data_IF_260445885477
#
_entry.id   IF_260445885477
#
_cell.length_a   1.000
_cell.length_b   1.000
_cell.length_c   1.000
_cell.angle_alpha   90.00
_cell.angle_beta   90.00
_cell.angle_gamma   90.00
#
_symmetry.space_group_name_H-M   'P 1'
#
loop_
_entity.id
_entity.type
_entity.pdbx_description
1 polymer ?
#
# COMPACT_ATOMS: atom_id res chain seq x y z
N UNK A 1 2.69 8.92 8.51
CA UNK A 1 2.21 9.18 7.19
C UNK A 1 2.30 7.63 6.65
N UNK A 2 1.36 6.73 6.21
CA UNK A 2 1.74 5.69 5.18
C UNK A 2 1.36 5.64 3.71
N UNK A 3 3.20 5.50 3.31
CA UNK A 3 3.13 5.57 1.61
C UNK A 3 2.61 4.54 1.14
N UNK A 4 1.75 5.12 0.20
CA UNK A 4 1.71 4.20 -0.89
C UNK A 4 2.58 3.58 -1.47
N UNK A 5 2.94 2.44 -2.17
CA UNK A 5 4.51 2.40 -2.95
C UNK A 5 3.90 2.54 -3.86
N UNK A 6 2.88 1.14 -4.52
CA UNK A 6 3.05 1.10 -6.39
C UNK A 6 1.41 1.50 -6.46
N UNK A 7 1.74 2.50 -7.38
CA UNK A 7 0.27 3.02 -8.12
C UNK A 7 -0.18 2.26 -9.50
N UNK A 8 -0.92 2.30 -9.94
CA UNK A 8 -1.26 2.04 -11.39
C UNK A 8 -1.71 2.83 -11.80
N UNK A 9 -1.93 3.48 -12.97
CA UNK A 9 -2.90 4.30 -14.17
C UNK A 9 -3.39 3.24 -15.56
N UNK A 10 -4.40 3.12 -15.32
CA UNK A 10 -4.68 2.50 -16.61
C UNK A 10 -6.23 3.43 -17.39
N UNK A 11 -5.72 3.64 -18.74
CA UNK A 11 -6.75 4.46 -19.17
C UNK A 11 -5.90 4.24 -20.99
N UNK A 12 -7.03 4.28 -21.96
CA UNK A 12 -6.66 3.54 -23.37
C UNK A 12 -6.01 5.08 -24.12
N UNK A 13 -6.06 6.68 -23.64
CA UNK A 13 -5.78 7.64 -24.24
C UNK A 13 -4.17 8.16 -23.03
N UNK A 14 -3.11 8.20 -24.10
CA UNK A 14 -1.72 8.22 -22.98
C UNK A 14 -1.54 9.85 -22.54
N UNK A 15 -2.59 11.09 -23.13
CA UNK A 15 -2.83 12.24 -22.39
C UNK A 15 -2.96 12.12 -21.54
N UNK A 16 -4.44 11.41 -21.24
CA UNK A 16 -4.67 10.94 -19.52
C UNK A 16 -3.72 10.16 -18.66
N UNK A 17 -3.03 9.40 -19.29
CA UNK A 17 -2.13 8.24 -18.54
C UNK A 17 -1.17 9.36 -17.87
N UNK A 18 -0.30 9.93 -18.79
CA UNK A 18 0.77 11.39 -18.83
C UNK A 18 0.03 11.86 -17.31
N UNK A 19 -0.71 12.84 -18.04
CA UNK A 19 -1.39 13.78 -17.17
C UNK A 19 -1.66 13.49 -15.46
N UNK A 20 -2.23 12.43 -15.29
CA UNK A 20 -2.63 11.15 -13.74
C UNK A 20 -0.99 11.21 -13.30
N UNK A 21 -0.21 10.37 -13.98
CA UNK A 21 1.03 10.05 -13.48
C UNK A 21 1.69 11.03 -13.14
N UNK A 22 1.97 12.50 -13.54
CA UNK A 22 2.53 13.48 -13.24
C UNK A 22 1.99 14.50 -11.97
N UNK A 23 0.57 14.34 -12.58
CA UNK A 23 -0.38 14.98 -10.81
C UNK A 23 -0.01 13.96 -9.41
N UNK A 24 0.12 12.29 -9.74
CA UNK A 24 0.31 11.74 -8.69
C UNK A 24 2.01 11.88 -7.89
N UNK A 25 2.88 11.80 -9.16
CA UNK A 25 4.31 11.58 -8.94
C UNK A 25 4.41 13.13 -8.07
N UNK A 26 3.63 14.10 -8.20
CA UNK A 26 3.83 15.58 -7.75
C UNK A 26 3.28 15.38 -6.05
N UNK A 27 2.32 14.94 -5.79
CA UNK A 27 1.00 14.35 -4.83
C UNK A 27 1.71 13.41 -4.06
N UNK A 28 2.49 12.52 -4.36
CA UNK A 28 3.08 11.25 -3.61
C UNK A 28 4.37 11.03 -4.07
N UNK A 29 5.39 12.02 -3.96
CA UNK A 29 6.55 11.72 -4.30
C UNK A 29 7.91 10.54 -3.96
N UNK A 30 7.53 9.77 -3.01
CA UNK A 30 7.55 8.81 -2.21
C UNK A 30 6.95 7.11 -2.97
N UNK A 31 6.07 6.98 -3.96
CA UNK A 31 5.05 6.23 -4.82
C UNK A 31 5.37 6.05 -6.21
N UNK A 32 5.90 4.86 -6.58
CA UNK A 32 5.90 4.40 -7.96
C UNK A 32 4.85 4.23 -8.54
N UNK A 33 4.95 5.19 -9.25
CA UNK A 33 3.69 5.71 -10.54
C UNK A 33 3.86 4.99 -11.53
N UNK A 34 2.99 4.12 -11.98
CA UNK A 34 3.08 3.81 -12.89
C UNK A 34 1.82 3.65 -14.51
N UNK A 35 2.09 4.36 -15.58
CA UNK A 35 0.93 4.11 -16.26
C UNK A 35 1.04 3.19 -17.96
N UNK A 36 0.12 2.95 -17.72
CA UNK A 36 -0.87 2.11 -19.05
C UNK A 36 -1.62 2.12 -20.14
N UNK A 37 -1.45 2.10 -21.60
CA UNK A 37 -2.70 2.20 -22.27
C UNK A 37 -2.96 0.70 -22.54
N UNK A 38 -2.14 -0.37 -22.32
CA UNK A 38 -3.10 -1.58 -22.45
C UNK A 38 -3.36 -1.98 -21.55
N UNK A 39 -4.32 -2.82 -21.46
CA UNK A 39 -4.66 -3.73 -20.25
C UNK A 39 -4.09 -5.14 -20.35
N UNK A 40 -3.68 -5.56 -21.06
CA UNK A 40 -2.81 -6.89 -20.82
C UNK A 40 -1.29 -6.24 -20.33
N UNK A 41 -0.61 -5.31 -20.34
CA UNK A 41 0.52 -4.59 -19.81
C UNK A 41 -0.01 -4.70 -18.50
N UNK A 42 -0.96 -3.68 -18.34
CA UNK A 42 -1.09 -3.84 -16.77
C UNK A 42 -1.94 -4.89 -15.59
N UNK A 43 -2.26 -5.82 -16.35
CA UNK A 43 -2.68 -6.91 -15.81
C UNK A 43 -1.27 -7.34 -14.98
N UNK A 44 -0.63 -8.08 -16.38
CA UNK A 44 0.92 -8.78 -15.72
C UNK A 44 1.74 -7.39 -14.15
N UNK A 45 1.20 -6.24 -14.74
CA UNK A 45 2.24 -5.78 -13.91
C UNK A 45 1.39 -5.76 -12.52
N UNK A 46 0.13 -5.73 -12.57
CA UNK A 46 -0.74 -6.01 -11.41
C UNK A 46 -0.70 -7.83 -10.43
N UNK A 47 -0.38 -8.33 -11.47
CA UNK A 47 -0.18 -10.01 -10.65
C UNK A 47 1.35 -9.78 -10.13
N UNK A 48 2.32 -9.18 -10.20
CA UNK A 48 3.83 -8.97 -10.33
C UNK A 48 3.99 -8.26 -9.00
N UNK A 49 3.09 -7.20 -8.95
CA UNK A 49 3.69 -5.80 -7.86
C UNK A 49 2.57 -5.47 -6.98
N UNK A 50 1.58 -6.27 -7.18
CA UNK A 50 0.64 -5.83 -5.74
C UNK A 50 0.45 -4.21 -5.41
N UNK A 51 -0.73 -3.92 -6.65
CA UNK A 51 -0.45 -2.35 -6.71
C UNK A 51 -1.23 -2.16 -4.95
N UNK A 52 -1.63 -0.80 -4.54
CA UNK A 52 -1.92 -0.30 -3.74
C UNK A 52 -3.08 0.53 -3.84
N UNK A 53 -2.71 0.76 -5.02
CA UNK A 53 -3.92 2.03 -5.67
C UNK A 53 -3.72 1.95 -6.78
N UNK A 54 -5.09 1.74 -7.50
CA UNK A 54 -5.28 1.69 -9.34
C UNK A 54 -6.37 2.63 -9.61
N UNK A 55 -5.91 3.41 -10.55
CA UNK A 55 -6.59 4.30 -11.01
C UNK A 55 -7.15 4.28 -12.78
N UNK A 56 -8.25 3.66 -12.94
CA UNK A 56 -8.75 2.83 -14.25
C UNK A 56 -10.18 3.57 -14.89
N UNK A 57 -9.94 3.68 -16.05
CA UNK A 57 -10.59 4.73 -17.10
C UNK A 57 -11.87 3.02 -16.83
N UNK A 58 -12.99 4.06 -16.87
CA UNK A 58 -14.37 3.27 -16.76
C UNK A 58 -14.96 2.75 -18.67
N UNK A 59 -14.34 3.47 -19.34
CA UNK A 59 -14.08 3.60 -20.99
C UNK A 59 -13.02 3.05 -21.72
N UNK A 60 -12.85 1.91 -21.93
CA UNK A 60 -11.47 1.68 -23.09
C UNK A 60 -12.50 0.64 -24.31
N UNK A 61 -12.02 0.99 -25.56
CA UNK A 61 -12.55 0.07 -26.13
C UNK A 61 -12.15 -1.41 -26.47
N UNK A 62 -11.14 -1.63 -25.55
CA UNK A 62 -10.72 -3.17 -25.64
C UNK A 62 -11.30 -4.10 -24.11
N UNK A 63 -11.57 -3.30 -23.49
CA UNK A 63 -12.52 -3.42 -21.80
C UNK A 63 -12.94 -2.40 -21.35
N UNK A 64 -14.40 -2.72 -20.53
CA UNK A 64 -14.93 -2.73 -20.27
C UNK A 64 -14.40 -2.46 -18.57
N UNK A 65 -13.74 -1.08 -18.13
CA UNK A 65 -13.22 -0.58 -16.63
C UNK A 65 -13.53 -1.44 -15.35
N UNK A 66 -14.86 -1.93 -15.25
CA UNK A 66 -16.26 -2.57 -14.37
C UNK A 66 -15.38 -3.98 -14.18
N UNK A 67 -15.69 -4.49 -15.76
CA UNK A 67 -14.61 -5.92 -15.41
C UNK A 67 -13.16 -6.15 -15.77
N UNK A 68 -12.66 -5.53 -15.56
CA UNK A 68 -11.34 -5.14 -15.54
C UNK A 68 -10.98 -5.04 -13.81
N UNK A 69 -11.99 -4.24 -13.25
CA UNK A 69 -12.16 -3.90 -12.26
C UNK A 69 -11.88 -5.23 -11.17
N UNK A 70 -13.18 -6.29 -11.60
CA UNK A 70 -13.41 -7.57 -11.22
C UNK A 70 -12.46 -8.42 -11.38
N UNK A 71 -11.53 -8.37 -12.19
CA UNK A 71 -10.77 -9.42 -12.66
C UNK A 71 -9.65 -8.87 -11.72
N UNK A 72 -8.80 -8.07 -11.59
CA UNK A 72 -7.70 -7.53 -11.00
C UNK A 72 -7.88 -7.28 -9.34
N UNK A 73 -9.39 -7.41 -8.70
CA UNK A 73 -9.64 -7.19 -7.19
C UNK A 73 -9.00 -7.64 -6.26
N UNK A 74 -8.62 -9.34 -6.56
CA UNK A 74 -7.68 -9.28 -5.46
C UNK A 74 -6.23 -9.29 -5.80
N UNK A 75 -5.67 -8.90 -6.30
CA UNK A 75 -4.20 -8.41 -6.82
C UNK A 75 -3.80 -7.35 -6.46
N UNK A 76 -4.66 -6.22 -5.97
CA UNK A 76 -5.17 -4.83 -6.01
C UNK A 76 -5.59 -4.41 -4.76
N UNK A 77 -4.79 -3.12 -3.84
CA UNK A 77 -5.76 -2.97 -2.69
C UNK A 77 -6.55 -2.05 -2.43
N UNK A 78 -6.89 -1.10 -3.52
CA UNK A 78 -8.35 0.35 -3.59
C UNK A 78 -8.40 0.28 -5.48
N UNK A 79 -9.33 0.31 -5.71
CA UNK A 79 -9.62 0.99 -6.85
C UNK A 79 -10.27 2.12 -7.19
N UNK A 80 -9.57 3.14 -7.75
CA UNK A 80 -10.65 4.09 -7.96
C UNK A 80 -11.10 4.64 -9.56
N UNK A 81 -12.06 4.62 -9.59
CA UNK A 81 -12.77 4.66 -11.17
C UNK A 81 -12.53 6.32 -11.54
N UNK A 82 -12.11 5.97 -13.12
CA UNK A 82 -11.92 7.86 -13.51
C UNK A 82 -12.97 7.71 -14.87
N UNK A 83 -13.16 8.78 -15.35
CA UNK A 83 -14.64 8.48 -16.29
C UNK A 83 -14.72 9.92 -16.84
N UNK A 84 -15.25 9.72 -18.29
CA UNK A 84 -16.23 11.58 -18.96
C UNK A 84 -17.58 11.33 -17.82
N UNK A 85 -18.40 10.29 -18.12
CA UNK A 85 -19.61 9.89 -17.88
C UNK A 85 -19.81 10.01 -16.30
N UNK A 86 -20.73 10.61 -15.65
CA UNK A 86 -21.49 10.89 -14.34
C UNK A 86 -22.66 9.62 -14.44
N UNK A 87 -23.21 8.56 -15.01
CA UNK A 87 -24.37 8.13 -15.08
C UNK A 87 -23.90 6.64 -14.98
N UNK A 88 -22.54 5.92 -13.81
CA UNK A 88 -22.57 4.65 -13.81
C UNK A 88 -22.89 4.39 -12.50
N UNK A 89 -23.55 2.83 -12.48
CA UNK A 89 -24.08 1.83 -11.58
C UNK A 89 -23.74 1.63 -10.11
N UNK A 90 -24.80 1.55 -9.73
CA UNK A 90 -24.29 1.18 -8.47
C UNK A 90 -23.77 -0.10 -8.16
N UNK A 91 -23.42 -0.73 -8.95
CA UNK A 91 -22.07 -1.99 -8.99
C UNK A 91 -21.00 -1.56 -9.59
N UNK A 92 -20.74 -0.46 -9.67
CA UNK A 92 -19.33 -0.06 -9.80
C UNK A 92 -19.26 1.05 -8.18
N UNK A 93 -19.80 1.34 -7.26
CA UNK A 93 -19.66 1.98 -5.86
C UNK A 93 -19.54 0.61 -5.05
N UNK A 94 -19.85 -0.62 -5.42
CA UNK A 94 -19.23 -1.62 -4.94
C UNK A 94 -17.94 -2.31 -5.03
N UNK A 95 -17.38 -1.78 -6.30
CA UNK A 95 -16.13 -2.28 -6.41
C UNK A 95 -14.94 -1.62 -6.30
N UNK A 96 -15.54 0.00 -6.33
CA UNK A 96 -14.25 1.14 -6.08
C UNK A 96 -14.33 1.84 -4.63
N UNK A 97 -13.08 2.33 -4.53
CA UNK A 97 -12.96 3.37 -3.55
C UNK A 97 -14.12 4.87 -3.85
N UNK A 98 -13.44 5.25 -4.88
CA UNK A 98 -13.90 6.41 -5.26
C UNK A 98 -14.37 6.79 -7.11
N UNK A 99 -14.66 7.24 -7.58
CA UNK A 99 -15.07 8.05 -8.96
C UNK A 99 -14.81 9.03 -8.99
N UNK A 100 -14.48 8.91 -10.35
CA UNK A 100 -13.80 10.74 -10.67
C UNK A 100 -14.33 10.69 -11.97
N UNK A 101 -14.81 12.02 -12.03
CA UNK A 101 -15.04 12.76 -13.58
C UNK A 101 -13.98 13.33 -14.15
N UNK A 102 -13.64 13.02 -15.57
CA UNK A 102 -12.87 13.80 -16.40
C UNK A 102 -13.18 15.56 -16.59
N UNK A 103 -12.61 16.35 -15.98
CA UNK A 103 -11.29 16.23 -16.28
C UNK A 103 -10.80 16.54 -14.95
N UNK A 104 -9.79 15.82 -14.52
CA UNK A 104 -9.26 15.81 -13.09
C UNK A 104 -8.67 16.88 -12.85
N UNK A 105 -9.13 17.59 -11.60
CA UNK A 105 -8.53 18.51 -10.87
C UNK A 105 -7.44 17.89 -9.95
N UNK A 106 -6.55 18.67 -9.73
CA UNK A 106 -6.03 18.80 -8.65
C UNK A 106 -6.06 18.47 -7.59
N UNK A 107 -7.57 18.96 -6.97
CA UNK A 107 -8.15 19.12 -5.59
C UNK A 107 -8.78 17.87 -5.13
N UNK A 108 -9.58 17.33 -6.52
CA UNK A 108 -10.30 16.40 -6.99
C UNK A 108 -9.45 14.58 -6.44
N UNK A 109 -8.69 15.19 -6.71
CA UNK A 109 -7.06 13.93 -7.06
C UNK A 109 -7.14 13.59 -5.16
N UNK A 110 -6.42 14.88 -5.23
CA UNK A 110 -5.97 14.53 -3.27
C UNK A 110 -7.36 14.38 -2.55
N UNK A 111 -8.92 14.70 -2.76
CA UNK A 111 -9.98 13.90 -1.91
C UNK A 111 -9.90 12.30 -2.21
N UNK A 112 -9.79 11.95 -3.09
CA UNK A 112 -9.71 10.78 -3.60
C UNK A 112 -8.09 9.78 -2.83
N UNK A 113 -7.83 10.80 -3.02
CA UNK A 113 -6.22 9.85 -1.93
C UNK A 113 -6.37 9.91 -0.75
N UNK A 114 -6.92 10.80 -0.29
CA UNK A 114 -7.63 11.03 1.35
C UNK A 114 -8.81 10.12 1.74
N UNK A 115 -9.62 9.75 0.76
CA UNK A 115 -10.49 8.41 0.89
C UNK A 115 -9.75 7.22 1.15
N UNK A 116 -9.03 6.90 0.24
CA UNK A 116 -8.24 5.93 0.04
C UNK A 116 -7.31 5.62 1.36
N UNK A 117 -6.66 6.50 1.99
CA UNK A 117 -6.04 6.68 3.08
C UNK A 117 -7.05 6.16 4.28
N UNK A 118 -7.77 6.69 4.14
CA UNK A 118 -9.17 6.54 5.12
C UNK A 118 -9.65 5.33 5.33
N UNK A 119 -9.83 4.82 4.19
CA UNK A 119 -10.60 3.22 3.61
C UNK A 119 -9.23 2.09 4.07
N UNK A 120 -7.90 2.26 3.73
CA UNK A 120 -6.96 1.92 4.03
C UNK A 120 -7.17 1.78 5.63
N UNK A 121 -7.98 0.60 6.06
CA UNK A 121 -7.85 -0.14 7.41
C UNK A 121 -6.18 0.12 7.82
N UNK A 122 -5.69 0.65 8.71
CA UNK A 122 -4.86 0.09 9.18
C UNK A 122 -4.64 -1.03 9.05
N UNK A 123 -4.21 -1.72 7.98
CA UNK A 123 -3.72 -3.06 7.73
C UNK A 123 -2.44 -3.10 8.35
N UNK A 124 -3.04 -3.95 9.75
CA UNK A 124 -2.25 -4.47 10.21
C UNK A 124 -1.43 -4.96 8.90
N UNK A 125 -0.03 -4.54 9.17
CA UNK A 125 0.98 -4.90 7.82
C UNK A 125 0.91 -6.13 8.27
N UNK A 126 1.06 -7.49 7.62
CA UNK A 126 0.89 -8.49 7.65
C UNK A 126 2.23 -8.75 8.74
N UNK A 127 2.30 -8.45 9.85
CA UNK A 127 3.32 -7.74 11.14
C UNK A 127 4.12 -8.73 10.28
N UNK A 128 5.34 -7.89 9.98
CA UNK A 128 6.78 -8.44 9.55
C UNK A 128 6.78 -9.48 10.76
N UNK A 129 6.62 -10.66 10.22
CA UNK A 129 7.28 -11.88 11.59
C UNK A 129 8.26 -11.74 11.61
N UNK A 130 9.02 -11.25 12.89
CA UNK A 130 10.66 -11.62 13.52
C UNK A 130 10.46 -12.94 14.32
N UNK A 131 11.22 -13.87 13.78
CA UNK A 131 11.92 -14.64 14.41
C UNK A 131 12.90 -14.76 15.57
N UNK A 132 12.02 -14.67 16.82
CA UNK A 132 12.85 -14.65 18.13
C UNK A 132 13.08 -16.01 18.52
N UNK A 133 14.41 -16.34 18.89
CA UNK A 133 15.18 -17.19 19.97
C UNK A 133 14.50 -17.94 20.87
N UNK A 134 13.62 -18.44 21.22
CA UNK A 134 13.34 -18.55 22.85
C UNK A 134 13.38 -19.79 23.04
N UNK A 135 14.28 -19.88 24.30
CA UNK A 135 14.42 -21.14 24.94
C UNK A 135 14.84 -22.54 24.33
N UNK A 136 15.69 -22.22 23.03
CA UNK A 136 16.27 -23.01 21.99
C UNK A 136 15.08 -23.30 20.66
N UNK A 137 14.17 -22.79 20.81
CA UNK A 137 12.91 -22.64 19.85
C UNK A 137 12.60 -21.38 19.19
N UNK A 138 12.67 -21.44 17.51
CA UNK A 138 12.19 -20.46 17.30
C UNK A 138 10.85 -20.12 17.28
N UNK A 139 10.65 -18.87 17.73
CA UNK A 139 9.13 -18.57 17.61
C UNK A 139 8.94 -17.33 16.37
N UNK A 140 7.75 -17.27 15.72
CA UNK A 140 7.15 -15.96 15.16
C UNK A 140 6.48 -14.86 15.66
N UNK A 141 6.74 -13.73 16.00
CA UNK A 141 5.87 -13.06 16.89
C UNK A 141 5.77 -11.81 15.55
N UNK A 142 3.84 -11.34 15.46
CA UNK A 142 4.19 -10.07 14.56
C UNK A 142 4.92 -8.66 14.97
N UNK A 143 5.71 -8.44 14.47
CA UNK A 143 6.62 -6.81 14.78
C UNK A 143 5.52 -5.46 15.84
N UNK A 144 3.88 -5.92 15.62
CA UNK A 144 2.92 -5.36 16.42
C UNK A 144 2.90 -5.55 17.75
N UNK A 145 3.44 -6.93 17.61
CA UNK A 145 2.98 -7.26 19.48
C UNK A 145 4.36 -7.02 20.05
N UNK A 146 5.56 -6.48 19.59
CA UNK A 146 6.83 -5.86 20.17
C UNK A 146 6.03 -4.15 20.81
N UNK A 147 6.57 -4.34 21.82
CA UNK A 147 5.85 -2.85 22.20
C UNK A 147 7.47 -1.73 22.75
N UNK A 148 8.21 -2.62 22.89
CA UNK A 148 9.91 -1.91 22.93
C UNK A 148 11.45 -2.40 23.04
N UNK A 149 12.49 -2.28 22.36
CA UNK A 149 13.45 -3.15 22.52
C UNK A 149 14.32 -2.24 23.34
N UNK A 150 15.19 -2.81 24.19
CA UNK A 150 15.97 -2.53 25.11
C UNK A 150 17.39 -2.94 24.78
N UNK A 151 18.47 -2.28 24.98
CA UNK A 151 19.78 -3.30 24.51
C UNK A 151 20.77 -3.22 25.71
N UNK A 152 20.96 -4.73 26.29
CA UNK A 152 21.82 -4.82 27.03
C UNK A 152 22.97 -5.29 26.78
N UNK A 153 24.17 -4.48 26.51
CA UNK A 153 25.14 -4.67 26.78
C UNK A 153 25.20 -6.00 25.02
N UNK A 154 25.51 -6.39 25.20
CA UNK A 154 25.79 -7.60 24.05
C UNK A 154 24.09 -8.57 23.64
N UNK A 155 23.26 -8.44 24.66
CA UNK A 155 21.91 -8.25 24.36
C UNK A 155 20.91 -7.13 24.36
N UNK A 156 19.60 -8.05 23.95
CA UNK A 156 18.45 -7.25 23.78
C UNK A 156 17.05 -7.62 24.31
N UNK A 157 16.88 -7.11 25.08
CA UNK A 157 15.60 -7.10 25.73
C UNK A 157 14.09 -6.87 24.94
N UNK A 158 13.63 -7.64 24.93
CA UNK A 158 12.10 -7.57 23.97
C UNK A 158 11.16 -7.45 24.69
N UNK A 159 10.31 -6.55 24.52
CA UNK A 159 9.01 -6.55 25.60
C UNK A 159 7.94 -6.26 24.49
N UNK A 160 7.02 -7.72 24.70
CA UNK A 160 6.13 -7.81 23.99
C UNK A 160 4.65 -6.83 24.54
N UNK A 161 3.75 -6.46 23.73
CA UNK A 161 2.51 -5.62 24.28
C UNK A 161 1.36 -5.68 25.25
N UNK A 162 1.94 -7.49 25.24
CA UNK A 162 0.95 -8.25 26.80
C UNK A 162 1.77 -8.12 27.77
N UNK A 163 3.37 -7.79 28.12
CA UNK A 163 4.18 -7.09 28.77
C UNK A 163 4.90 -8.59 29.36
N UNK A 164 5.22 -9.57 28.31
CA UNK A 164 6.58 -10.49 28.11
C UNK A 164 7.45 -10.11 28.17
N UNK A 165 8.56 -10.42 28.75
CA UNK A 165 9.82 -9.80 28.15
C UNK A 165 10.85 -11.06 27.95
N UNK A 166 11.73 -11.13 26.87
CA UNK A 166 12.61 -11.98 26.03
C UNK A 166 13.97 -11.32 26.35
N UNK A 167 14.82 -12.06 26.71
CA UNK A 167 16.44 -11.38 26.50
C UNK A 167 16.70 -12.26 25.37
N UNK A 168 16.87 -11.53 24.30
CA UNK A 168 17.61 -12.30 22.83
C UNK A 168 19.41 -11.88 22.91
N UNK A 169 20.33 -12.82 22.91
CA UNK A 169 21.61 -12.75 22.77
C UNK A 169 22.50 -12.34 21.10
N UNK A 170 21.45 -11.07 21.06
CA UNK A 170 21.66 -9.88 20.00
C UNK A 170 22.21 -8.78 20.04
N UNK A 171 22.32 -7.97 19.47
CA UNK A 171 22.82 -6.86 20.19
C UNK A 171 21.68 -6.03 19.40
N UNK A 172 21.01 -4.67 19.88
CA UNK A 172 19.83 -4.06 19.40
C UNK A 172 20.07 -3.47 17.76
N UNK A 173 21.43 -3.19 17.44
CA UNK A 173 21.91 -3.26 15.74
C UNK A 173 21.24 -4.40 15.13
N UNK A 174 21.30 -5.39 15.14
CA UNK A 174 21.21 -6.70 14.59
C UNK A 174 19.71 -6.38 14.22
N UNK A 175 18.62 -5.74 14.91
CA UNK A 175 16.99 -5.71 15.15
C UNK A 175 16.44 -4.57 14.17
N UNK A 176 17.76 -3.67 14.03
CA UNK A 176 17.92 -2.19 12.96
C UNK A 176 17.22 -2.69 11.55
N UNK A 177 17.97 -4.03 10.75
CA UNK A 177 18.14 -4.42 9.77
C UNK A 177 16.58 -5.18 9.67
N UNK A 178 15.71 -5.91 10.77
CA UNK A 178 15.03 -6.99 10.55
C UNK A 178 13.43 -5.82 10.89
N UNK A 179 13.52 -4.99 11.83
CA UNK A 179 12.28 -4.08 12.25
C UNK A 179 11.88 -3.07 11.15
N UNK A 180 10.56 -2.92 10.82
CA UNK A 180 10.19 -2.08 10.06
C UNK A 180 10.32 -0.29 10.60
N UNK A 181 10.27 0.80 9.44
CA UNK A 181 10.23 1.80 9.98
C UNK A 181 9.32 2.26 11.28
N UNK A 182 8.32 1.55 11.65
CA UNK A 182 7.56 1.71 12.52
C UNK A 182 8.39 1.67 14.30
N UNK A 183 9.41 1.23 13.92
CA UNK A 183 10.58 1.40 15.80
C UNK A 183 11.53 2.45 15.02
N UNK A 184 11.56 3.58 15.69
CA UNK A 184 12.21 4.57 16.33
C UNK A 184 13.08 4.43 17.15
N UNK A 185 14.52 4.27 16.63
CA UNK A 185 15.61 4.41 17.90
C UNK A 185 15.51 5.90 18.58
N UNK A 186 15.49 5.52 19.89
CA UNK A 186 15.09 6.77 20.70
C UNK A 186 16.48 7.16 21.87
N UNK A 187 17.62 6.38 21.35
CA UNK A 187 18.77 6.81 22.58
C UNK A 187 20.02 5.72 21.59
N UNK A 188 21.40 6.49 21.66
CA UNK A 188 22.12 6.16 21.25
C UNK A 188 23.46 4.50 21.58
N UNK A 189 22.75 4.65 23.01
CA UNK A 189 23.82 3.74 23.72
C UNK A 189 23.62 2.38 23.99
#
# INVERSE_FOLDING_TARGET
MRTVRYIGVLDDEIIAVRGMVFQLEKLLPNAEVKGFTQYREFELWCENNTPELVFLDMEMPQAMGLNVAKRIQADVGNIVFVTAHSHYSLEAFETAVDYILKPISPKRLQQALAKVEALVPVKVRQAQKIKLLLKGTFREFPETDIAYLRGQRNYTEVVLTNGEHHLMARTLKSFTDVLSDAFVRIHKS
#
